data_IF_561394791522
#
_entry.id   IF_561394791522
#
_cell.length_a   1.000
_cell.length_b   1.000
_cell.length_c   1.000
_cell.angle_alpha   90.00
_cell.angle_beta   90.00
_cell.angle_gamma   90.00
#
_symmetry.space_group_name_H-M   'P 1'
#
loop_
_entity.id
_entity.type
_entity.pdbx_description
1 polymer ?
#
# COMPACT_ATOMS: atom_id res chain seq x y z
N UNK A 1 1.50 30.82 -24.13
CA UNK A 1 0.70 29.73 -23.55
C UNK A 1 1.79 28.27 -23.07
N UNK A 2 1.54 28.26 -21.59
CA UNK A 2 2.17 27.50 -20.90
C UNK A 2 1.74 26.45 -21.09
N UNK A 3 2.46 25.60 -21.50
CA UNK A 3 2.04 24.00 -21.61
C UNK A 3 2.01 23.79 -19.69
N UNK A 4 0.68 22.94 -19.52
CA UNK A 4 0.60 22.06 -18.76
C UNK A 4 1.65 21.36 -18.84
N UNK A 5 1.80 20.80 -16.88
CA UNK A 5 2.73 19.70 -17.09
C UNK A 5 1.70 18.84 -16.64
N UNK A 6 1.49 17.85 -18.23
CA UNK A 6 0.69 16.74 -18.20
C UNK A 6 1.59 15.87 -16.62
N UNK A 7 0.87 15.84 -15.44
CA UNK A 7 1.02 14.82 -14.70
C UNK A 7 0.41 13.48 -14.88
N UNK A 8 1.37 12.09 -15.91
CA UNK A 8 1.14 10.96 -16.21
C UNK A 8 0.75 10.57 -14.18
N UNK A 9 -0.67 10.14 -14.21
CA UNK A 9 -1.16 8.91 -13.23
C UNK A 9 -0.38 7.98 -13.31
N UNK A 10 0.46 7.73 -11.98
CA UNK A 10 1.14 6.76 -12.06
C UNK A 10 0.33 5.18 -11.76
N UNK A 11 0.76 3.64 -12.15
CA UNK A 11 0.02 2.41 -11.58
C UNK A 11 -0.58 2.82 -10.30
N UNK A 12 -1.72 1.85 -10.60
CA UNK A 12 -2.70 2.06 -9.18
C UNK A 12 -2.26 0.46 -8.51
N UNK A 13 -1.70 -0.60 -9.46
CA UNK A 13 -1.27 -1.66 -9.59
C UNK A 13 -0.09 -2.09 -10.45
N UNK A 14 1.07 -2.63 -9.84
CA UNK A 14 2.49 -2.80 -10.49
C UNK A 14 2.62 -4.67 -9.98
N UNK A 15 3.06 -5.07 -11.10
CA UNK A 15 3.91 -6.29 -11.25
C UNK A 15 5.22 -6.34 -11.64
N UNK A 16 5.84 -6.81 -10.94
CA UNK A 16 7.06 -6.87 -11.44
C UNK A 16 7.71 -8.13 -11.70
N UNK A 17 8.58 -8.55 -13.11
CA UNK A 17 9.07 -9.68 -13.49
C UNK A 17 10.53 -10.06 -12.40
N UNK A 18 10.84 -10.75 -11.53
CA UNK A 18 10.04 -12.49 -12.18
C UNK A 18 8.96 -12.67 -11.02
N UNK A 19 8.22 -11.89 -9.78
CA UNK A 19 7.26 -12.13 -9.26
C UNK A 19 5.74 -12.35 -9.91
N UNK A 20 5.84 -12.17 -11.21
CA UNK A 20 4.70 -12.33 -12.10
C UNK A 20 5.39 -12.58 -13.37
N UNK A 21 5.39 -14.06 -13.74
CA UNK A 21 5.85 -14.30 -15.32
C UNK A 21 5.05 -14.09 -16.03
N UNK A 22 5.38 -14.05 -17.62
CA UNK A 22 4.94 -13.41 -18.76
C UNK A 22 3.71 -14.45 -19.13
N UNK A 23 3.46 -15.56 -18.82
CA UNK A 23 2.10 -16.68 -18.60
C UNK A 23 1.51 -16.61 -18.04
N UNK A 24 2.03 -15.67 -16.89
CA UNK A 24 0.61 -15.42 -15.69
C UNK A 24 0.15 -13.88 -15.41
N UNK A 25 1.21 -13.17 -16.28
CA UNK A 25 0.38 -11.38 -16.96
C UNK A 25 -0.43 -11.99 -18.15
N UNK A 26 -0.43 -12.44 -18.91
CA UNK A 26 -1.45 -12.49 -19.95
C UNK A 26 -2.47 -13.62 -19.26
N UNK A 27 -2.62 -14.41 -18.67
CA UNK A 27 -3.78 -14.78 -17.37
C UNK A 27 -4.51 -13.57 -17.12
N UNK A 28 -4.28 -12.75 -15.99
CA UNK A 28 -4.29 -11.23 -15.97
C UNK A 28 -4.74 -10.65 -16.54
N UNK A 29 -4.44 -10.12 -17.93
CA UNK A 29 -4.51 -9.52 -18.82
C UNK A 29 -6.36 -9.77 -19.86
N UNK A 30 -5.66 -11.04 -19.88
CA UNK A 30 -7.43 -11.92 -20.21
C UNK A 30 -8.23 -11.82 -19.41
N UNK A 31 -7.63 -12.00 -17.91
CA UNK A 31 -9.51 -11.64 -16.86
C UNK A 31 -9.99 -10.40 -17.10
N UNK A 32 -8.87 -9.51 -16.84
CA UNK A 32 -9.25 -8.08 -16.43
C UNK A 32 -9.83 -7.75 -17.91
N UNK A 33 -9.93 -8.21 -19.23
CA UNK A 33 -10.10 -7.81 -20.34
C UNK A 33 -10.64 -6.47 -20.88
N UNK A 34 -8.70 -5.79 -20.59
CA UNK A 34 -8.55 -4.51 -21.33
C UNK A 34 -9.15 -4.14 -22.64
N UNK A 35 -10.09 -2.71 -23.09
CA UNK A 35 -9.79 -2.44 -24.55
C UNK A 35 -8.63 -1.96 -24.95
N UNK A 36 -7.81 -1.67 -24.39
CA UNK A 36 -6.51 -1.24 -24.64
C UNK A 36 -5.37 -1.66 -23.54
N UNK A 37 -4.27 -1.96 -23.77
CA UNK A 37 -2.60 -2.15 -23.88
C UNK A 37 -2.01 -1.63 -24.42
N UNK A 38 -0.94 -0.84 -23.25
CA UNK A 38 0.26 -0.19 -24.39
C UNK A 38 1.61 -0.97 -23.92
N UNK A 39 1.85 -1.59 -24.48
CA UNK A 39 3.45 -1.86 -24.46
C UNK A 39 4.66 -0.78 -25.10
N UNK A 40 5.58 -0.78 -23.69
CA UNK A 40 6.59 0.33 -24.09
C UNK A 40 8.00 -0.54 -23.93
N UNK A 41 8.84 0.03 -24.54
CA UNK A 41 10.26 -0.45 -24.40
C UNK A 41 11.60 0.81 -24.12
N UNK A 42 12.11 0.88 -23.23
CA UNK A 42 13.22 1.43 -22.92
C UNK A 42 15.07 0.87 -23.61
N UNK A 43 15.70 1.41 -24.17
CA UNK A 43 17.02 1.11 -24.12
C UNK A 43 17.55 1.82 -23.38
N UNK A 44 18.72 1.35 -22.45
CA UNK A 44 19.61 1.92 -21.65
C UNK A 44 20.68 2.92 -22.36
N UNK A 45 20.60 4.01 -21.71
CA UNK A 45 21.33 5.33 -21.92
C UNK A 45 22.44 5.46 -20.95
N UNK A 46 23.71 4.94 -21.52
CA UNK A 46 24.75 4.96 -20.25
C UNK A 46 24.67 6.22 -20.10
N UNK A 47 24.62 7.47 -21.02
CA UNK A 47 25.34 8.82 -20.49
C UNK A 47 24.17 9.60 -19.65
N UNK A 48 23.11 8.83 -19.10
CA UNK A 48 22.18 9.12 -18.23
C UNK A 48 22.42 8.85 -17.05
N UNK A 49 23.48 7.37 -16.84
CA UNK A 49 23.72 6.90 -15.22
C UNK A 49 25.25 7.85 -14.86
N UNK A 50 24.59 8.11 -13.50
CA UNK A 50 25.22 8.66 -13.00
C UNK A 50 26.41 7.80 -11.81
N UNK A 51 26.97 7.34 -12.81
CA UNK A 51 28.29 6.32 -12.43
C UNK A 51 29.38 7.26 -11.18
N UNK A 52 29.46 6.48 -10.33
CA UNK A 52 30.21 7.62 -9.23
C UNK A 52 31.68 7.00 -8.81
N UNK A 53 31.74 5.95 -10.22
CA UNK A 53 33.73 5.43 -10.20
C UNK A 53 33.69 5.32 -11.59
N UNK A 54 34.98 5.12 -12.29
CA UNK A 54 35.48 5.13 -14.26
C UNK A 54 35.12 3.45 -14.16
N UNK A 55 35.18 2.55 -12.74
CA UNK A 55 34.68 1.21 -13.16
C UNK A 55 33.36 0.60 -13.79
N UNK A 56 32.13 1.57 -12.96
CA UNK A 56 31.17 1.42 -13.31
C UNK A 56 30.50 1.81 -14.78
N UNK A 57 30.94 3.21 -14.69
CA UNK A 57 30.92 3.56 -15.97
C UNK A 57 31.49 3.07 -16.99
N UNK A 58 32.31 1.87 -16.95
CA UNK A 58 32.52 1.25 -18.34
C UNK A 58 31.59 0.23 -18.46
N UNK A 59 31.23 -0.21 -17.27
CA UNK A 59 29.83 -1.40 -17.17
C UNK A 59 28.51 -0.89 -18.04
N UNK A 60 28.25 0.35 -17.56
CA UNK A 60 26.95 1.10 -18.20
C UNK A 60 27.32 1.64 -19.47
N UNK A 61 28.97 2.10 -20.25
CA UNK A 61 28.69 2.15 -21.40
C UNK A 61 29.09 0.57 -22.29
N UNK A 62 29.55 -0.39 -21.47
CA UNK A 62 29.50 -1.57 -22.24
C UNK A 62 27.74 -2.37 -22.73
N UNK A 63 26.72 -1.82 -22.12
CA UNK A 63 25.31 -1.59 -21.94
C UNK A 63 24.42 -0.58 -22.34
N UNK A 64 25.18 0.40 -23.63
CA UNK A 64 24.53 1.08 -24.06
C UNK A 64 23.61 0.94 -25.42
N UNK A 65 22.27 1.47 -25.28
CA UNK A 65 21.47 0.94 -26.26
C UNK A 65 20.94 -0.07 -26.22
N UNK A 66 21.32 -1.25 -25.15
CA UNK A 66 20.76 -2.76 -25.14
C UNK A 66 19.58 -2.33 -24.21
N UNK A 67 18.19 -3.23 -24.54
CA UNK A 67 16.74 -3.24 -23.83
C UNK A 67 17.29 -3.45 -22.34
N UNK A 68 16.48 -2.38 -21.52
CA UNK A 68 16.71 -2.13 -19.72
C UNK A 68 15.49 -2.66 -19.42
N UNK A 69 14.12 -2.48 -19.85
CA UNK A 69 13.14 -2.49 -19.25
C UNK A 69 11.79 -2.62 -20.78
N UNK A 70 10.77 -3.56 -20.54
CA UNK A 70 9.96 -3.74 -20.67
C UNK A 70 8.54 -3.77 -20.03
N UNK A 71 7.68 -2.65 -20.38
CA UNK A 71 6.46 -2.55 -19.06
C UNK A 71 5.12 -2.82 -20.31
N UNK A 72 4.15 -3.23 -19.55
CA UNK A 72 2.67 -3.50 -20.46
C UNK A 72 2.02 -2.87 -19.78
N UNK A 73 1.00 -1.46 -19.57
CA UNK A 73 0.60 -0.52 -19.27
C UNK A 73 -1.13 -0.89 -19.41
N UNK A 74 -1.95 -0.84 -18.74
CA UNK A 74 -3.26 -1.47 -19.29
C UNK A 74 -4.94 -0.87 -17.98
N UNK A 75 -5.76 -0.33 -18.78
CA UNK A 75 -6.57 0.14 -17.42
C UNK A 75 -8.19 -1.15 -17.68
N UNK A 76 -8.42 -1.42 -16.33
CA UNK A 76 -9.48 -2.49 -16.31
C UNK A 76 -9.82 -1.81 -15.09
N UNK A 77 -11.55 -1.57 -15.12
CA UNK A 77 -12.45 -1.51 -13.46
C UNK A 77 -11.81 -0.11 -12.76
N UNK A 78 -11.46 0.69 -13.77
CA UNK A 78 -11.43 2.36 -13.66
C UNK A 78 -9.91 2.16 -13.04
N UNK A 79 -9.22 1.13 -12.94
CA UNK A 79 -7.09 1.02 -12.07
C UNK A 79 -6.70 1.40 -13.17
N UNK A 80 -5.38 1.52 -13.23
CA UNK A 80 -4.44 1.83 -14.42
C UNK A 80 -3.57 0.39 -13.49
N UNK A 81 -2.91 -0.48 -14.34
CA UNK A 81 -2.34 -1.70 -14.17
C UNK A 81 -1.32 -1.48 -15.02
N UNK A 82 -0.02 -1.73 -14.64
CA UNK A 82 1.41 -2.11 -15.42
C UNK A 82 2.07 -3.42 -14.71
N UNK A 83 2.69 -4.21 -15.69
CA UNK A 83 3.46 -5.22 -15.54
C UNK A 83 5.00 -4.72 -16.25
N UNK A 84 6.37 -4.34 -15.39
CA UNK A 84 7.44 -4.11 -15.99
C UNK A 84 8.37 -5.81 -15.36
N UNK A 85 9.37 -5.51 -16.62
CA UNK A 85 10.43 -6.61 -16.50
C UNK A 85 11.40 -5.63 -16.89
N UNK A 86 12.78 -5.75 -15.94
CA UNK A 86 13.73 -5.28 -15.68
C UNK A 86 14.88 -6.34 -16.26
N UNK A 87 16.17 -5.78 -17.37
CA UNK A 87 16.96 -6.80 -17.49
C UNK A 87 18.26 -6.76 -16.05
N UNK A 88 18.12 -8.26 -15.86
CA UNK A 88 18.93 -8.21 -14.53
C UNK A 88 20.30 -7.54 -14.50
N UNK A 89 21.12 -7.69 -15.36
CA UNK A 89 22.23 -6.62 -15.70
C UNK A 89 22.22 -5.04 -15.04
N UNK A 90 21.00 -4.84 -15.27
CA UNK A 90 21.01 -3.27 -14.94
C UNK A 90 20.53 -2.90 -13.34
N UNK A 91 19.97 -4.47 -12.70
CA UNK A 91 19.92 -3.87 -11.53
C UNK A 91 20.84 -4.32 -10.75
N UNK A 92 21.81 -5.50 -11.02
CA UNK A 92 23.27 -5.45 -10.66
C UNK A 92 23.93 -4.40 -10.86
N UNK A 93 23.74 -3.69 -11.85
CA UNK A 93 24.21 -2.82 -11.98
C UNK A 93 24.11 -1.62 -10.89
N UNK A 94 22.92 -1.24 -11.14
CA UNK A 94 22.71 -0.08 -9.98
C UNK A 94 22.64 -0.56 -8.47
N UNK A 95 22.93 -1.63 -8.16
CA UNK A 95 23.07 -2.23 -7.22
C UNK A 95 24.33 -2.42 -6.51
N UNK A 96 25.68 -2.22 -7.45
CA UNK A 96 26.87 -1.83 -7.45
C UNK A 96 26.78 -0.09 -7.12
N UNK A 97 26.26 0.55 -8.08
CA UNK A 97 26.10 1.70 -7.65
C UNK A 97 26.02 2.36 -6.35
N UNK A 98 24.88 1.86 -6.08
CA UNK A 98 24.43 2.29 -4.47
C UNK A 98 25.14 1.89 -3.44
N UNK A 99 26.20 0.60 -4.02
CA UNK A 99 27.50 -0.12 -2.77
C UNK A 99 28.39 1.26 -2.85
N UNK A 100 28.81 1.55 -4.03
CA UNK A 100 30.14 2.45 -4.39
C UNK A 100 29.36 3.95 -3.65
N UNK A 101 28.42 4.21 -4.17
CA UNK A 101 27.90 5.91 -3.69
C UNK A 101 27.92 5.66 -1.78
N UNK A 102 27.41 4.63 -1.21
CA UNK A 102 27.49 4.41 0.49
C UNK A 102 28.88 4.19 0.67
N UNK A 103 30.11 3.51 0.11
CA UNK A 103 31.47 3.26 0.10
C UNK A 103 32.09 4.56 0.05
N UNK A 104 32.14 5.57 -0.55
CA UNK A 104 32.61 6.75 -1.01
C UNK A 104 31.51 8.05 0.23
N UNK A 105 30.60 7.27 0.17
CA UNK A 105 29.98 8.64 1.33
C UNK A 105 30.70 8.23 3.06
N UNK A 106 32.14 7.31 3.09
CA UNK A 106 32.22 7.17 4.02
C UNK A 106 31.82 6.19 5.17
N UNK A 107 30.10 5.36 5.20
CA UNK A 107 29.63 5.10 6.01
C UNK A 107 30.22 3.37 6.29
N UNK A 108 30.66 3.07 6.99
CA UNK A 108 31.34 1.94 7.44
C UNK A 108 30.29 0.90 7.43
N UNK A 109 30.63 -0.40 6.76
CA UNK A 109 29.38 -1.01 6.20
C UNK A 109 28.57 -1.49 7.48
N UNK A 110 29.41 -2.14 8.59
CA UNK A 110 29.18 -1.99 9.90
C UNK A 110 27.74 -0.48 10.72
N UNK A 111 28.53 0.46 10.39
CA UNK A 111 27.04 1.58 10.84
C UNK A 111 26.01 1.62 9.78
N UNK A 112 26.13 0.76 8.93
CA UNK A 112 24.66 0.94 8.01
C UNK A 112 23.78 0.01 8.50
N UNK A 113 24.60 -1.39 8.86
CA UNK A 113 23.53 -2.55 9.14
C UNK A 113 23.14 -2.01 10.63
N UNK A 114 24.00 -1.18 11.38
CA UNK A 114 23.34 -0.74 12.89
C UNK A 114 22.16 0.26 12.70
N UNK A 115 22.50 1.19 11.91
CA UNK A 115 21.23 1.86 11.13
C UNK A 115 20.02 1.34 10.45
N UNK A 116 20.42 0.29 10.08
CA UNK A 116 19.03 -0.21 9.24
C UNK A 116 18.51 -1.31 10.53
N UNK A 117 18.90 -1.63 11.22
CA UNK A 117 18.67 -2.85 12.66
C UNK A 117 17.77 -1.45 13.09
N UNK A 118 18.23 -0.73 13.59
CA UNK A 118 17.99 0.52 14.46
C UNK A 118 16.56 1.14 13.66
N UNK A 119 16.51 1.58 12.94
CA UNK A 119 15.55 1.79 11.98
C UNK A 119 14.10 0.47 11.61
N UNK A 120 14.34 -0.65 11.53
CA UNK A 120 13.68 -1.60 11.46
C UNK A 120 13.00 -1.56 12.82
N UNK A 121 14.10 -1.81 14.21
CA UNK A 121 13.10 -1.98 15.21
C UNK A 121 12.12 -0.80 15.62
N UNK A 122 12.78 0.76 15.08
CA UNK A 122 12.06 1.79 15.73
C UNK A 122 10.72 1.88 14.90
N UNK A 123 10.54 1.25 13.58
CA UNK A 123 9.15 1.56 12.21
C UNK A 123 9.01 0.38 13.12
N UNK A 124 9.32 -1.07 13.13
CA UNK A 124 8.20 -1.84 13.53
C UNK A 124 7.36 -1.62 15.42
N UNK A 125 8.35 -0.94 16.33
CA UNK A 125 7.60 -0.79 17.01
C UNK A 125 6.90 0.77 17.32
N UNK A 126 7.27 1.52 15.95
CA UNK A 126 5.70 2.30 16.04
C UNK A 126 4.67 2.28 14.70
N UNK A 127 5.22 1.10 14.10
CA UNK A 127 4.05 0.19 13.86
C UNK A 127 2.70 -0.30 14.82
N UNK A 128 2.97 -0.67 15.50
CA UNK A 128 2.60 -1.54 16.91
C UNK A 128 1.87 -0.30 17.86
N UNK A 129 2.73 1.01 17.83
CA UNK A 129 1.80 1.59 18.72
C UNK A 129 1.05 2.48 18.07
N UNK A 130 0.80 2.30 16.61
CA UNK A 130 0.19 3.33 15.87
C UNK A 130 -1.43 2.17 15.78
N UNK A 131 -1.03 0.84 15.49
CA UNK A 131 -2.00 -0.27 15.76
C UNK A 131 -2.46 -0.22 16.45
N UNK A 132 -2.10 0.17 17.72
CA UNK A 132 -2.67 -0.48 19.40
C UNK A 132 -3.30 1.51 19.34
N UNK A 133 -3.05 2.20 18.98
CA UNK A 133 -3.85 3.84 19.33
C UNK A 133 -5.19 3.73 19.20
N UNK A 134 -6.19 3.93 20.22
CA UNK A 134 -7.92 4.09 19.92
C UNK A 134 -8.49 4.71 18.71
N UNK A 135 -7.60 6.03 19.23
CA UNK A 135 -7.87 6.61 17.67
C UNK A 135 -7.61 5.90 16.35
N UNK A 136 -6.53 5.71 15.90
CA UNK A 136 -5.90 5.30 14.52
C UNK A 136 -7.30 4.25 14.10
N UNK A 137 -7.14 2.91 15.35
CA UNK A 137 -8.41 1.96 14.97
C UNK A 137 -9.64 2.55 14.65
N UNK A 138 -10.27 3.32 15.46
CA UNK A 138 -11.25 4.28 15.46
C UNK A 138 -11.44 4.82 13.71
N UNK A 139 -11.08 5.52 13.53
CA UNK A 139 -11.12 6.54 12.07
C UNK A 139 -11.40 5.50 10.89
N UNK A 140 -11.78 6.21 9.93
CA UNK A 140 -11.64 5.47 8.17
C UNK A 140 -10.50 5.54 7.74
N UNK A 141 -10.29 4.91 6.66
CA UNK A 141 -8.97 4.92 5.74
C UNK A 141 -8.43 6.26 5.44
N UNK A 142 -9.35 7.51 5.41
CA UNK A 142 -9.25 8.59 5.09
C UNK A 142 -8.27 10.00 6.24
N UNK A 143 -8.85 9.32 7.66
CA UNK A 143 -8.29 10.01 8.63
C UNK A 143 -7.10 9.05 9.56
N UNK A 144 -7.03 8.07 9.06
CA UNK A 144 -5.78 7.53 9.52
C UNK A 144 -4.58 7.44 9.99
N UNK A 145 -4.48 8.07 8.31
CA UNK A 145 -3.01 9.06 8.22
C UNK A 145 -2.71 9.95 9.19
N UNK A 146 -3.85 10.82 9.76
CA UNK A 146 -3.65 11.69 10.44
C UNK A 146 -3.47 11.39 11.83
N UNK A 147 -4.18 10.48 12.02
CA UNK A 147 -4.17 10.03 13.68
C UNK A 147 -2.77 9.17 14.00
N UNK A 148 -1.85 8.10 12.66
CA UNK A 148 -0.80 7.86 12.45
C UNK A 148 0.43 8.77 12.93
N UNK A 149 -0.01 10.23 12.41
CA UNK A 149 0.68 11.14 12.09
C UNK A 149 1.31 11.74 13.93
N UNK A 150 0.16 11.77 14.83
CA UNK A 150 0.09 11.94 15.89
C UNK A 150 0.73 11.36 16.67
N UNK A 151 0.59 9.94 16.51
CA UNK A 151 1.43 8.94 17.41
C UNK A 151 2.52 9.00 17.25
N UNK A 152 3.38 9.27 15.72
CA UNK A 152 4.61 9.54 15.37
C UNK A 152 4.99 10.48 15.87
N UNK A 153 4.66 12.11 15.97
CA UNK A 153 5.01 13.34 16.88
C UNK A 153 4.93 13.13 18.00
N UNK A 154 4.14 12.17 18.83
CA UNK A 154 4.02 11.68 20.24
C UNK A 154 5.74 11.08 20.31
N UNK A 155 6.55 10.33 19.66
CA UNK A 155 7.56 9.26 19.67
C UNK A 155 8.80 9.98 18.76
N UNK A 156 8.82 11.49 19.02
CA UNK A 156 9.83 11.97 18.43
C UNK A 156 11.78 10.93 18.14
N UNK A 157 12.00 10.10 19.32
CA UNK A 157 12.50 9.36 19.47
C UNK A 157 12.85 8.49 18.15
N UNK A 158 11.65 7.70 18.12
CA UNK A 158 11.53 6.30 17.03
C UNK A 158 11.45 6.98 15.72
N UNK A 159 10.91 8.20 15.71
CA UNK A 159 10.84 9.30 14.02
C UNK A 159 12.31 9.29 13.99
N UNK A 160 13.44 9.62 15.07
CA UNK A 160 14.57 10.15 14.11
C UNK A 160 15.22 9.40 14.00
N UNK A 161 15.32 8.00 14.10
CA UNK A 161 16.17 6.68 14.14
C UNK A 161 15.07 5.90 12.86
N UNK A 162 13.61 6.88 11.90
CA UNK A 162 13.58 5.60 10.63
C UNK A 162 14.60 6.87 10.02
N UNK A 163 14.56 5.39 8.68
CA UNK A 163 15.36 5.85 7.30
C UNK A 163 14.07 6.76 6.44
N UNK A 164 13.09 5.90 6.40
CA UNK A 164 11.69 5.97 5.69
C UNK A 164 10.56 6.28 6.49
N UNK A 165 9.95 7.43 7.45
CA UNK A 165 9.00 7.99 7.84
C UNK A 165 8.14 7.63 7.08
N UNK A 166 7.98 7.92 6.04
CA UNK A 166 6.92 7.58 5.15
C UNK A 166 6.23 6.50 4.69
N UNK A 167 7.32 5.50 4.79
CA UNK A 167 6.74 3.84 4.74
C UNK A 167 6.20 3.50 6.25
N UNK A 168 6.31 3.55 7.05
CA UNK A 168 5.78 3.63 8.15
C UNK A 168 4.34 3.82 8.32
N UNK A 169 3.75 4.97 7.64
CA UNK A 169 2.43 5.36 7.46
C UNK A 169 1.65 4.49 6.72
N UNK A 170 2.77 4.46 4.92
CA UNK A 170 2.04 3.25 4.34
C UNK A 170 2.08 2.04 4.96
N UNK A 171 2.27 1.45 5.93
CA UNK A 171 2.53 0.18 6.31
C UNK A 171 1.40 -0.15 7.15
N UNK A 172 1.39 0.93 8.00
CA UNK A 172 0.10 1.27 8.96
C UNK A 172 -1.48 1.12 8.40
N UNK A 173 -1.43 1.76 7.12
CA UNK A 173 -2.54 1.51 6.67
C UNK A 173 -2.74 0.44 5.95
N UNK A 174 -2.29 -0.52 5.23
CA UNK A 174 -2.03 -1.70 5.05
C UNK A 174 -2.32 -2.92 6.16
N UNK A 175 -1.80 -2.50 7.16
CA UNK A 175 -1.74 -3.50 8.21
C UNK A 175 -3.53 -3.18 8.52
N UNK A 176 -3.79 -2.10 9.12
CA UNK A 176 -5.33 -1.54 9.29
C UNK A 176 -6.45 -2.28 8.39
N UNK A 177 -5.89 -1.99 6.95
CA UNK A 177 -6.79 -3.01 5.96
C UNK A 177 -7.17 -4.28 6.39
N UNK A 178 -5.88 -5.17 6.33
CA UNK A 178 -5.69 -6.47 6.74
C UNK A 178 -6.72 -6.46 7.93
N UNK A 179 -6.35 -5.83 9.07
CA UNK A 179 -7.05 -5.98 10.37
C UNK A 179 -8.92 -5.93 9.94
N UNK A 180 -9.20 -4.89 9.20
CA UNK A 180 -10.26 -4.69 8.91
C UNK A 180 -11.53 -5.67 7.98
N UNK A 181 -10.66 -5.69 7.00
CA UNK A 181 -10.98 -7.45 6.67
C UNK A 181 -11.21 -8.51 7.43
N UNK A 182 -9.68 -8.60 8.01
CA UNK A 182 -10.06 -10.31 9.31
C UNK A 182 -11.59 -10.03 10.11
N UNK A 183 -11.34 -8.30 10.69
CA UNK A 183 -12.97 -8.37 11.54
C UNK A 183 -14.19 -8.32 11.24
N UNK A 184 -14.37 -7.97 9.63
CA UNK A 184 -14.99 -7.99 8.77
C UNK A 184 -16.00 -9.13 8.22
N UNK A 185 -14.50 -9.76 7.86
CA UNK A 185 -15.20 -11.79 7.77
C UNK A 185 -15.13 -12.34 8.81
N UNK A 186 -14.78 -12.41 10.31
CA UNK A 186 -15.08 -12.62 11.08
C UNK A 186 -16.46 -12.61 11.94
N UNK A 187 -17.17 -11.09 11.76
CA UNK A 187 -18.63 -10.45 11.73
C UNK A 187 -19.09 -10.61 10.56
N UNK A 188 -19.56 -12.00 10.29
CA UNK A 188 -20.12 -12.67 8.75
C UNK A 188 -21.06 -13.36 9.64
N UNK A 189 -22.17 -13.41 10.22
CA UNK A 189 -23.43 -14.31 10.86
C UNK A 189 -24.36 -14.17 11.68
N UNK A 190 -25.36 -14.85 11.91
CA UNK A 190 -26.67 -14.56 12.66
C UNK A 190 -26.81 -13.37 13.55
N UNK A 191 -25.79 -14.54 14.63
CA UNK A 191 -25.51 -13.11 15.92
C UNK A 191 -24.73 -11.42 16.06
N UNK A 192 -24.80 -11.23 14.89
CA UNK A 192 -24.62 -10.01 14.55
C UNK A 192 -25.70 -9.25 13.82
N UNK A 193 -26.26 -10.13 13.24
CA UNK A 193 -27.26 -10.02 12.37
C UNK A 193 -28.51 -9.50 13.04
N UNK A 194 -28.82 -10.79 14.26
CA UNK A 194 -29.79 -10.53 15.09
C UNK A 194 -29.76 -9.39 16.17
N UNK A 195 -28.74 -9.13 16.42
CA UNK A 195 -27.76 -7.66 17.44
C UNK A 195 -28.37 -6.53 16.60
N UNK A 196 -28.08 -6.36 15.27
CA UNK A 196 -28.17 -5.35 14.46
C UNK A 196 -29.72 -5.37 14.43
N UNK A 197 -30.70 -6.34 14.30
CA UNK A 197 -32.18 -6.24 14.29
C UNK A 197 -32.52 -5.44 15.36
N UNK A 198 -32.18 -5.81 16.61
CA UNK A 198 -32.67 -5.07 18.09
C UNK A 198 -32.52 -3.68 18.05
N UNK A 199 -30.71 -3.31 17.57
CA UNK A 199 -30.23 -2.33 17.36
C UNK A 199 -31.71 -1.25 16.13
N UNK A 200 -32.33 -1.89 14.87
CA UNK A 200 -32.99 -1.41 14.28
C UNK A 200 -34.44 -1.13 14.79
N UNK A 201 -34.66 -1.76 15.56
CA UNK A 201 -36.20 -1.57 16.52
C UNK A 201 -36.05 -0.21 17.20
N UNK A 202 -35.38 0.20 18.08
CA UNK A 202 -35.10 1.20 18.88
C UNK A 202 -35.00 2.72 18.02
N UNK A 203 -34.19 2.18 16.86
CA UNK A 203 -34.16 3.94 15.98
C UNK A 203 -34.88 4.33 14.64
N UNK A 204 -35.18 5.42 15.33
CA UNK A 204 -36.22 5.83 14.12
C UNK A 204 -35.66 6.77 12.88
N UNK A 205 -34.33 7.00 13.02
CA UNK A 205 -33.90 7.30 11.50
C UNK A 205 -32.72 6.84 11.00
N UNK A 206 -33.04 6.99 9.65
CA UNK A 206 -31.43 6.45 8.98
C UNK A 206 -30.22 6.39 9.44
N UNK A 207 -30.08 7.95 9.73
CA UNK A 207 -28.71 8.45 10.67
C UNK A 207 -28.33 7.71 11.88
N UNK A 208 -29.60 7.92 12.82
CA UNK A 208 -29.22 6.86 14.38
C UNK A 208 -29.10 5.92 14.07
N UNK A 209 -29.59 4.84 13.34
CA UNK A 209 -29.43 3.36 12.84
C UNK A 209 -28.16 3.39 12.14
N UNK A 210 -27.99 4.17 11.51
CA UNK A 210 -25.71 3.92 10.82
C UNK A 210 -25.29 4.15 12.35
N UNK A 211 -24.94 5.27 13.25
CA UNK A 211 -24.41 5.44 13.87
C UNK A 211 -24.93 4.51 15.07
N UNK A 212 -25.50 4.28 15.65
CA UNK A 212 -25.74 2.89 16.43
C UNK A 212 -25.35 1.52 16.10
N UNK A 213 -25.39 1.52 15.04
CA UNK A 213 -24.80 0.05 14.12
C UNK A 213 -23.30 -0.01 14.17
N UNK A 214 -22.66 1.51 13.59
CA UNK A 214 -21.65 1.24 13.45
C UNK A 214 -20.81 1.07 15.09
N UNK A 215 -21.58 2.21 16.52
CA UNK A 215 -20.81 2.36 17.41
C UNK A 215 -21.03 0.50 18.45
N UNK A 216 -22.07 -0.60 18.02
CA UNK A 216 -22.32 -1.93 18.34
C UNK A 216 -21.11 -2.32 17.40
N UNK A 217 -20.72 -2.46 16.37
CA UNK A 217 -20.07 -3.30 15.81
C UNK A 217 -18.70 -2.52 15.73
N UNK A 218 -18.36 -1.21 15.91
CA UNK A 218 -16.84 -1.17 16.60
C UNK A 218 -16.81 -1.93 17.79
N UNK A 219 -17.56 -1.80 18.90
CA UNK A 219 -17.27 -2.04 19.82
C UNK A 219 -17.10 -4.01 20.01
N UNK A 220 -17.31 -4.59 18.88
CA UNK A 220 -17.29 -6.14 18.71
C UNK A 220 -16.24 -6.36 18.26
N UNK A 221 -15.69 -5.52 17.44
CA UNK A 221 -14.49 -5.30 16.56
C UNK A 221 -13.11 -4.43 16.93
N UNK A 222 -13.04 -4.74 18.21
CA UNK A 222 -12.15 -3.92 19.28
C UNK A 222 -11.63 -2.76 18.83
N UNK A 223 -12.69 -1.97 18.69
CA UNK A 223 -12.55 -0.42 18.51
C UNK A 223 -11.86 -0.09 17.00
N UNK A 224 -12.08 -1.53 16.04
CA UNK A 224 -11.73 -1.00 14.49
C UNK A 224 -13.16 -0.41 14.21
N UNK A 225 -13.05 0.73 13.51
CA UNK A 225 -14.03 1.07 12.64
C UNK A 225 -13.77 0.43 10.95
N UNK A 226 -14.70 -0.23 10.75
CA UNK A 226 -15.22 -1.28 9.44
C UNK A 226 -15.27 -0.48 8.56
N UNK A 227 -16.00 -0.92 7.25
CA UNK A 227 -16.05 -0.08 5.84
C UNK A 227 -17.70 0.31 5.77
N UNK A 228 -17.79 1.10 5.75
CA UNK A 228 -19.37 2.10 5.62
C UNK A 228 -20.10 0.50 4.85
N UNK A 229 -19.57 -0.14 3.07
CA UNK A 229 -20.33 -0.59 2.50
C UNK A 229 -20.35 -2.40 3.45
N UNK A 230 -19.69 -2.38 4.11
CA UNK A 230 -19.54 -3.56 5.42
C UNK A 230 -20.92 -3.27 6.38
N UNK A 231 -21.00 -2.13 6.89
CA UNK A 231 -22.13 -1.55 7.89
C UNK A 231 -23.11 -1.27 7.14
N UNK A 232 -23.40 -1.10 6.04
CA UNK A 232 -25.07 -1.04 5.02
C UNK A 232 -25.39 -2.18 4.50
N UNK A 233 -24.44 -3.00 4.23
CA UNK A 233 -24.52 -4.76 4.22
C UNK A 233 -25.05 -5.41 5.04
N UNK A 234 -24.93 -5.42 6.69
CA UNK A 234 -25.65 -5.57 8.07
C UNK A 234 -26.83 -4.98 7.72
N UNK A 235 -27.13 -3.75 7.90
CA UNK A 235 -28.16 -3.05 7.69
C UNK A 235 -29.16 -3.81 7.28
N UNK A 236 -28.78 -3.76 5.86
CA UNK A 236 -29.86 -4.22 4.87
C UNK A 236 -29.85 -5.54 5.13
N UNK A 237 -29.31 -6.20 5.61
CA UNK A 237 -29.52 -7.91 6.00
C UNK A 237 -30.75 -8.07 7.20
N UNK A 238 -30.19 -7.07 8.36
CA UNK A 238 -31.25 -7.27 8.96
C UNK A 238 -32.37 -6.55 9.10
N UNK A 239 -32.57 -5.51 8.05
CA UNK A 239 -33.71 -4.43 7.62
C UNK A 239 -34.71 -6.17 7.03
N UNK A 240 -34.22 -7.05 5.96
CA UNK A 240 -35.13 -8.21 5.29
C UNK A 240 -35.34 -9.26 6.37
N UNK A 241 -34.27 -9.58 7.43
CA UNK A 241 -35.15 -10.71 8.20
C UNK A 241 -35.78 -10.17 9.59
N UNK A 242 -36.28 -9.13 9.64
CA UNK A 242 -37.06 -8.17 10.31
C UNK A 242 -38.31 -8.06 9.67
N UNK A 243 -38.52 -8.28 8.11
CA UNK A 243 -39.60 -8.61 7.35
C UNK A 243 -40.29 -9.99 7.10
N UNK A 244 -39.50 -11.04 7.35
CA UNK A 244 -39.30 -12.68 7.33
C UNK A 244 -39.50 -12.97 8.07
N UNK A 245 -40.90 -13.05 9.44
CA UNK A 245 -41.08 -13.57 10.34
C UNK A 245 -40.60 -15.98 10.14
#
# INVERSE_FOLDING_TARGET
MSVAEVTSRGPDILFAYPQVGVDELVEIVSLSSPKVAFLASEAFDASQFDAPNESLRRIAEDHDGELVSVSLRWAADGLIWEWLATARWHDDLTEEEELAEYQARGIDRVGHELRLVSSRSASQKLLELILEAPAFRGETTNRRTAQAQIVMDAHPNLVADLMFPRDTLKRARAAAAVEVANWESRLTGDEIIDAVVEVLQVSRTIADQKARIAALVRRRADGWALSENFLERLRLEAADRRRRP
#
